data_IF_875410286970
#
_entry.id   IF_875410286970
#
_cell.length_a   1.000
_cell.length_b   1.000
_cell.length_c   1.000
_cell.angle_alpha   90.00
_cell.angle_beta   90.00
_cell.angle_gamma   90.00
#
_symmetry.space_group_name_H-M   'P 1'
#
loop_
_entity.id
_entity.type
_entity.pdbx_description
1 polymer ?
#
# COMPACT_ATOMS: atom_id res chain seq x y z
N UNK A 1 4.57 -17.72 -0.72
CA UNK A 1 4.41 -16.21 0.64
C UNK A 1 5.49 -16.19 0.56
N UNK A 2 6.67 -15.21 -0.07
CA UNK A 2 7.07 -14.59 0.02
C UNK A 2 8.00 -13.73 1.50
N UNK A 3 8.98 -13.94 1.93
CA UNK A 3 9.21 -13.06 3.56
C UNK A 3 9.53 -11.32 2.71
N UNK A 4 10.07 -11.26 1.14
CA UNK A 4 9.75 -9.88 1.09
C UNK A 4 8.75 -9.08 0.95
N UNK A 5 7.27 -10.08 0.27
CA UNK A 5 6.10 -10.14 0.38
C UNK A 5 5.26 -9.29 1.48
N UNK A 6 5.49 -10.22 2.58
CA UNK A 6 5.10 -9.84 3.62
C UNK A 6 5.78 -8.50 4.80
N UNK A 7 6.96 -8.40 3.99
CA UNK A 7 7.18 -6.45 4.79
C UNK A 7 7.16 -5.48 3.91
N UNK A 8 6.90 -5.65 2.25
CA UNK A 8 6.31 -4.91 1.73
C UNK A 8 4.49 -4.63 2.32
N UNK A 9 3.94 -5.55 2.65
CA UNK A 9 2.58 -5.30 3.10
C UNK A 9 2.47 -4.92 4.43
N UNK A 10 3.14 -5.21 5.29
CA UNK A 10 3.64 -4.73 6.66
C UNK A 10 3.95 -2.78 6.72
N UNK A 11 4.63 -2.56 5.54
CA UNK A 11 4.92 -1.59 5.30
C UNK A 11 4.03 -0.82 4.95
N UNK A 12 3.07 -1.16 3.72
CA UNK A 12 2.07 -0.82 3.09
C UNK A 12 1.36 -0.38 4.43
N UNK A 13 0.51 -0.78 5.30
CA UNK A 13 -0.02 -1.07 6.50
C UNK A 13 0.16 0.28 7.23
N UNK A 14 1.71 0.54 7.77
CA UNK A 14 2.04 1.42 8.18
C UNK A 14 2.08 2.46 7.92
N UNK A 15 2.62 3.05 6.20
CA UNK A 15 2.23 3.89 6.01
C UNK A 15 0.72 4.14 5.26
N UNK A 16 -0.41 3.53 5.08
CA UNK A 16 -1.72 3.96 5.29
C UNK A 16 -2.12 4.25 6.64
N UNK A 17 -1.74 3.84 7.50
CA UNK A 17 -1.73 4.50 9.07
C UNK A 17 -1.96 5.68 9.13
N UNK A 18 -0.33 5.95 8.98
CA UNK A 18 0.52 7.61 8.87
C UNK A 18 -0.01 8.20 7.72
N UNK A 19 -0.62 7.65 6.64
CA UNK A 19 -1.35 8.54 5.24
C UNK A 19 -2.84 8.89 6.39
N UNK A 20 -3.91 8.19 6.54
CA UNK A 20 -4.94 8.34 6.98
C UNK A 20 -5.10 9.51 8.66
N UNK A 21 -3.76 9.47 9.47
CA UNK A 21 -3.39 10.16 10.08
C UNK A 21 -3.01 11.77 9.85
N UNK A 22 -2.39 11.91 8.86
CA UNK A 22 -1.69 12.85 8.24
C UNK A 22 -3.12 13.70 7.17
N UNK A 23 -4.03 12.93 6.79
CA UNK A 23 -5.12 13.59 6.36
C UNK A 23 -6.36 13.48 7.31
N UNK A 24 -6.26 13.14 8.52
CA UNK A 24 -7.25 13.45 9.51
C UNK A 24 -8.75 13.20 9.02
N UNK A 25 -8.16 11.61 8.66
CA UNK A 25 -9.28 10.48 8.37
C UNK A 25 -9.26 9.70 9.29
N UNK A 26 -10.57 9.09 9.62
CA UNK A 26 -10.64 7.83 10.73
C UNK A 26 -9.61 6.94 9.85
N UNK A 27 -8.78 6.39 10.87
CA UNK A 27 -8.60 5.07 9.95
C UNK A 27 -9.03 3.84 10.06
N UNK A 28 -9.49 2.65 8.75
CA UNK A 28 -10.06 2.10 9.15
C UNK A 28 -9.27 1.05 10.25
N UNK A 29 -10.30 0.20 10.40
CA UNK A 29 -9.52 -0.83 11.21
C UNK A 29 -8.17 -1.61 10.65
N UNK A 30 -7.46 -2.42 11.67
CA UNK A 30 -6.34 -3.04 10.94
C UNK A 30 -6.91 -4.07 10.65
N UNK A 31 -7.81 -4.98 10.63
CA UNK A 31 -8.07 -5.98 9.22
C UNK A 31 -7.95 -5.54 7.91
N UNK A 32 -8.98 -4.45 7.63
CA UNK A 32 -9.69 -3.26 6.63
C UNK A 32 -8.03 -2.82 6.12
N UNK A 33 -6.72 -2.35 6.43
CA UNK A 33 -5.82 -1.78 6.48
C UNK A 33 -5.21 -2.50 5.90
N UNK A 34 -5.03 -3.96 6.48
CA UNK A 34 -4.19 -5.20 5.86
C UNK A 34 -4.90 -5.85 5.12
N UNK A 35 -6.45 -5.59 4.37
CA UNK A 35 -6.61 -5.77 3.34
C UNK A 35 -6.51 -5.01 2.17
N UNK A 36 -5.87 -3.66 2.71
CA UNK A 36 -5.97 -2.52 1.69
C UNK A 36 -4.31 -2.82 1.45
N UNK A 37 -3.30 -2.86 2.38
CA UNK A 37 -1.90 -3.19 2.06
C UNK A 37 -2.00 -4.32 0.92
N UNK A 38 -2.34 -5.83 1.12
CA UNK A 38 -2.15 -6.89 0.29
C UNK A 38 -2.89 -7.02 -0.98
N UNK A 39 -3.84 -5.67 -1.25
CA UNK A 39 -4.21 -5.46 -2.64
C UNK A 39 -3.23 -4.50 -2.83
N UNK A 40 -2.65 -3.33 -2.92
CA UNK A 40 -1.87 -2.56 -3.22
C UNK A 40 -0.40 -3.16 -3.42
N UNK A 41 0.25 -4.37 -2.39
CA UNK A 41 1.69 -4.74 -2.83
C UNK A 41 1.39 -6.21 -4.08
N UNK A 42 0.07 -6.61 -3.54
CA UNK A 42 -0.09 -7.32 -5.34
C UNK A 42 -0.33 -6.50 -6.52
N UNK A 43 -0.98 -5.37 -6.69
CA UNK A 43 -0.85 -4.43 -7.78
C UNK A 43 0.37 -3.70 -8.24
N UNK A 44 0.84 -3.38 -6.79
CA UNK A 44 2.77 -3.10 -7.25
C UNK A 44 3.64 -4.17 -7.75
N UNK A 45 2.97 -5.32 -7.37
CA UNK A 45 4.18 -6.02 -8.09
C UNK A 45 3.57 -6.87 -9.51
N UNK A 46 2.07 -6.79 -9.84
CA UNK A 46 1.98 -6.78 -11.15
C UNK A 46 2.27 -4.76 -12.26
N UNK A 47 2.51 -4.41 -11.41
CA UNK A 47 2.58 -3.01 -12.01
C UNK A 47 4.36 -3.34 -12.73
N UNK A 48 5.15 -3.55 -11.63
CA UNK A 48 6.32 -3.62 -11.51
C UNK A 48 7.08 -5.06 -12.28
N UNK A 49 6.26 -5.88 -12.82
CA UNK A 49 6.36 -7.23 -13.67
C UNK A 49 6.23 -6.76 -15.01
N UNK A 50 5.43 -5.90 -15.50
CA UNK A 50 4.67 -5.16 -16.48
C UNK A 50 5.77 -4.35 -16.95
N UNK A 51 6.23 -3.01 -16.21
CA UNK A 51 7.07 -2.14 -16.62
C UNK A 51 8.15 -2.08 -16.00
N UNK A 52 9.05 -3.29 -15.06
CA UNK A 52 10.35 -2.76 -14.97
C UNK A 52 10.79 -2.25 -13.54
N UNK A 53 9.75 -1.64 -13.04
CA UNK A 53 9.38 -0.51 -12.31
C UNK A 53 9.97 -0.91 -10.44
N UNK A 54 10.55 -0.56 -9.75
CA UNK A 54 10.74 -0.97 -8.13
C UNK A 54 9.16 -1.01 -7.32
N UNK A 55 8.86 -2.11 -7.14
CA UNK A 55 7.63 -2.36 -6.13
C UNK A 55 7.17 -1.41 -5.30
N UNK A 56 8.43 -0.99 -4.11
CA UNK A 56 8.03 0.36 -3.05
C UNK A 56 8.05 1.58 -3.71
N UNK A 57 8.50 2.09 -4.92
CA UNK A 57 7.71 2.92 -5.29
C UNK A 57 6.34 3.08 -6.12
N UNK A 58 6.44 2.35 -6.75
CA UNK A 58 5.25 1.84 -7.18
C UNK A 58 3.68 1.40 -5.89
N UNK A 59 4.44 1.31 -4.98
CA UNK A 59 3.61 1.32 -3.61
C UNK A 59 2.98 2.14 -2.70
N UNK A 60 4.24 3.54 -3.08
CA UNK A 60 3.79 4.71 -2.52
C UNK A 60 2.59 5.86 -3.66
N UNK A 61 3.43 5.52 -4.64
CA UNK A 61 2.47 6.20 -6.04
C UNK A 61 0.57 5.69 -5.83
N UNK A 62 0.49 4.31 -5.56
CA UNK A 62 -0.91 4.03 -5.65
C UNK A 62 -1.34 4.33 -4.32
N UNK A 63 -0.66 4.49 -2.68
CA UNK A 63 -1.15 4.84 -1.97
C UNK A 63 -1.44 6.44 -1.94
N UNK A 64 -0.48 7.23 -2.50
CA UNK A 64 -0.55 8.59 -2.78
C UNK A 64 -2.22 9.15 -3.61
N UNK A 65 -1.95 8.36 -4.47
CA UNK A 65 -3.43 8.42 -5.51
C UNK A 65 -4.76 8.03 -4.39
N UNK A 66 -4.50 7.13 -3.76
CA UNK A 66 -5.59 7.37 -3.17
C UNK A 66 -6.52 8.65 -2.65
N UNK A 67 -5.29 9.25 -2.40
CA UNK A 67 -5.99 10.91 -2.25
C UNK A 67 -6.92 11.45 -3.10
N UNK A 68 -6.78 11.24 -4.03
CA UNK A 68 -7.09 11.85 -5.47
C UNK A 68 -8.64 11.22 -6.18
N UNK A 69 -9.07 10.14 -5.06
CA UNK A 69 -10.21 9.60 -5.54
C UNK A 69 -11.17 9.20 -4.49
N UNK A 70 -10.84 9.84 -3.25
CA UNK A 70 -11.46 10.17 -1.93
C UNK A 70 -11.99 11.67 -2.18
#
# INVERSE_FOLDING_TARGET
MGFIRQQQERLAVRFLQWQYQKVNLPAPGLPELERQAHKIVKEAHQIARDRGRNVLVIIKELIADLKNRS
#
